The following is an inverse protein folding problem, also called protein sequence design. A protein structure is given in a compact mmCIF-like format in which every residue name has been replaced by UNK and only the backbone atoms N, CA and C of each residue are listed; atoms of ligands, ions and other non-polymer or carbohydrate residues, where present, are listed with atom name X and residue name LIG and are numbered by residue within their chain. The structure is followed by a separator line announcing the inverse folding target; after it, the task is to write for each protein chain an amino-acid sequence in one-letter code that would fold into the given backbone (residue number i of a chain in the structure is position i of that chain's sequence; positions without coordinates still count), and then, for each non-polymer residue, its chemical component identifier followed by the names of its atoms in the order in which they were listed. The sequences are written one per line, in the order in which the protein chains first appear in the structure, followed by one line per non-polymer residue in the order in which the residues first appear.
data_IF_134989012825
#
_entry.id   IF_134989012825
#
_cell.length_a   1.000
_cell.length_b   1.000
_cell.length_c   1.000
_cell.angle_alpha   90.00
_cell.angle_beta   90.00
_cell.angle_gamma   90.00
#
_symmetry.space_group_name_H-M   'P 1'
#
loop_
_entity.id
_entity.type
_entity.pdbx_description
1 polymer ?
#
# COMPACT_ATOMS: atom_id res chain seq x y z
N UNK A 1 -3.53 -9.56 -20.01
CA UNK A 1 -2.35 -10.98 -20.21
C UNK A 1 -3.41 -11.85 -19.86
N UNK A 2 -5.06 -11.69 -20.54
CA UNK A 2 -5.90 -12.54 -19.86
C UNK A 2 -6.43 -12.90 -18.29
N UNK A 3 -5.63 -11.94 -17.43
CA UNK A 3 -6.32 -11.25 -15.83
C UNK A 3 -7.72 -10.57 -15.75
N UNK A 4 -8.53 -10.28 -17.56
CA UNK A 4 -9.67 -10.02 -17.04
C UNK A 4 -10.16 -8.65 -17.53
N UNK A 5 -9.05 -7.79 -17.02
CA UNK A 5 -8.93 -6.45 -17.38
C UNK A 5 -8.42 -6.11 -19.20
N UNK A 6 -8.49 -4.75 -19.66
CA UNK A 6 -8.35 -4.83 -20.87
C UNK A 6 -7.26 -3.76 -20.96
N UNK A 7 -5.81 -4.46 -22.24
CA UNK A 7 -5.12 -3.52 -22.33
C UNK A 7 -5.20 -2.04 -22.08
N UNK A 8 -6.35 -1.25 -22.68
CA UNK A 8 -6.68 -0.33 -22.77
C UNK A 8 -7.11 0.48 -21.97
N UNK A 9 -7.68 0.18 -20.88
CA UNK A 9 -8.58 0.66 -19.88
C UNK A 9 -8.56 -0.23 -18.76
N UNK A 10 -7.43 0.42 -18.17
CA UNK A 10 -6.84 -0.05 -15.98
C UNK A 10 -6.24 -1.44 -16.10
N UNK A 11 -5.34 -1.84 -17.05
CA UNK A 11 -4.65 -2.66 -16.77
C UNK A 11 -3.00 -2.21 -17.45
N UNK A 12 -2.31 -1.85 -16.47
CA UNK A 12 -1.45 -1.04 -15.93
C UNK A 12 0.28 -2.35 -16.44
N UNK A 13 0.13 -3.62 -16.47
CA UNK A 13 0.80 -4.55 -16.49
C UNK A 13 -0.07 -5.51 -18.06
N UNK A 14 -0.51 -5.00 -19.26
CA UNK A 14 -0.49 -5.55 -20.30
C UNK A 14 0.18 -6.51 -20.78
N UNK A 15 1.17 -6.47 -20.71
CA UNK A 15 2.22 -7.49 -21.28
C UNK A 15 3.18 -7.65 -20.51
N UNK A 16 4.00 -8.43 -20.72
CA UNK A 16 5.10 -9.34 -20.84
C UNK A 16 5.72 -9.76 -19.12
N UNK A 17 4.41 -9.69 -18.18
CA UNK A 17 4.21 -10.34 -16.85
C UNK A 17 3.29 -11.54 -16.55
N UNK A 18 2.54 -11.44 -15.86
CA UNK A 18 1.75 -13.10 -15.50
C UNK A 18 0.90 -13.16 -16.39
N UNK A 19 0.19 -14.29 -16.43
CA UNK A 19 -0.32 -15.00 -17.34
C UNK A 19 -1.55 -15.50 -16.98
N UNK A 20 -3.09 -15.63 -17.75
CA UNK A 20 -4.46 -16.47 -17.43
C UNK A 20 -4.38 -16.59 -15.54
N UNK A 21 -4.26 -15.38 -15.41
CA UNK A 21 -5.20 -15.15 -13.30
C UNK A 21 -5.98 -14.73 -13.94
N UNK A 22 -6.57 -13.90 -13.11
CA UNK A 22 -8.57 -13.19 -12.89
C UNK A 22 -7.91 -11.81 -11.50
N UNK A 23 -8.30 -10.61 -12.47
CA UNK A 23 -7.98 -9.68 -11.09
C UNK A 23 -9.56 -9.49 -10.30
N UNK A 24 -8.86 -9.62 -9.04
CA UNK A 24 -9.81 -9.31 -8.05
C UNK A 24 -9.11 -9.13 -6.55
N UNK A 25 -10.06 -8.28 -5.79
CA UNK A 25 -9.48 -8.58 -4.66
C UNK A 25 -8.41 -9.05 -3.72
N UNK A 26 -8.08 -10.42 -4.20
CA UNK A 26 -7.02 -11.38 -3.65
C UNK A 26 -5.93 -11.43 -4.35
N UNK A 27 -6.02 -11.09 -5.91
CA UNK A 27 -4.44 -11.23 -6.81
C UNK A 27 -4.39 -9.55 -7.38
N UNK A 28 -4.70 -8.76 -7.50
CA UNK A 28 -4.89 -7.21 -7.94
C UNK A 28 -5.67 -6.48 -6.91
N UNK A 29 -5.00 -6.19 -6.13
CA UNK A 29 -5.44 -5.46 -4.51
C UNK A 29 -5.83 -3.78 -5.05
N UNK A 30 -4.98 -3.24 -5.64
CA UNK A 30 -5.17 -1.63 -5.96
C UNK A 30 -6.42 -2.23 -7.43
N UNK A 31 -6.79 -2.74 -8.68
CA UNK A 31 -7.16 -3.16 -9.26
C UNK A 31 -6.62 -2.73 -10.26
N UNK A 32 -5.31 -2.27 -10.52
CA UNK A 32 -4.55 -1.79 -11.90
C UNK A 32 -4.21 -2.85 -12.69
N UNK A 33 -4.02 -4.13 -12.78
CA UNK A 33 -4.34 -4.94 -13.84
C UNK A 33 -2.88 -5.67 -13.61
N UNK A 34 -1.96 -5.04 -12.55
CA UNK A 34 -1.23 -6.24 -12.40
C UNK A 34 -1.18 -6.99 -10.93
N UNK A 35 -0.82 -7.88 -11.63
CA UNK A 35 -0.67 -9.39 -10.50
C UNK A 35 -0.13 -9.19 -8.96
N UNK A 36 -0.67 -8.92 -7.79
CA UNK A 36 0.25 -8.91 -6.61
C UNK A 36 0.75 -10.13 -6.07
N UNK A 37 1.81 -9.91 -5.47
CA UNK A 37 3.36 -10.75 -5.32
C UNK A 37 3.68 -11.31 -6.66
N UNK A 38 3.58 -10.66 -7.80
CA UNK A 38 4.61 -10.82 -8.88
C UNK A 38 5.21 -10.20 -9.31
N UNK A 39 6.49 -9.84 -10.16
CA UNK A 39 7.40 -9.07 -10.25
C UNK A 39 6.75 -7.96 -11.40
N UNK A 40 5.82 -8.05 -11.90
CA UNK A 40 5.25 -7.04 -12.85
C UNK A 40 4.44 -6.27 -12.04
N UNK A 41 4.01 -6.34 -10.62
CA UNK A 41 3.76 -5.61 -9.52
C UNK A 41 4.47 -4.94 -8.86
N UNK A 42 4.76 -3.92 -7.93
CA UNK A 42 6.25 -3.85 -6.90
C UNK A 42 5.42 -3.15 -5.60
N UNK A 43 4.02 -2.61 -5.95
CA UNK A 43 3.52 -1.49 -5.07
C UNK A 43 2.01 -1.80 -5.05
N UNK A 44 1.62 -3.29 -4.30
CA UNK A 44 0.60 -3.78 -4.73
C UNK A 44 -0.94 -3.26 -3.93
N UNK A 45 -0.53 -2.04 -3.48
CA UNK A 45 -1.59 -1.15 -3.01
C UNK A 45 -1.86 0.81 -3.86
N UNK A 46 -0.77 0.41 -4.55
CA UNK A 46 -0.20 2.07 -5.48
C UNK A 46 -0.20 2.90 -4.35
N UNK A 47 0.27 2.88 -3.20
CA UNK A 47 0.43 4.30 -2.44
C UNK A 47 1.87 4.81 -2.99
N UNK A 48 2.35 4.27 -3.79
CA UNK A 48 3.74 4.97 -3.88
C UNK A 48 5.15 4.62 -3.51
N UNK A 49 5.03 3.41 -2.22
CA UNK A 49 6.23 2.69 -1.31
C UNK A 49 5.53 1.39 -1.92
N UNK A 50 7.04 1.17 -2.19
CA UNK A 50 7.79 -0.52 -2.44
C UNK A 50 7.15 -1.30 -1.61
N UNK A 51 6.09 -2.33 -2.06
CA UNK A 51 6.23 -3.48 -1.30
C UNK A 51 7.03 -4.02 -0.13
N UNK A 52 8.53 -3.92 -0.55
CA UNK A 52 9.88 -4.46 -0.02
C UNK A 52 10.22 -2.89 1.20
N UNK A 53 9.88 -1.72 0.92
CA UNK A 53 9.61 -0.50 2.09
C UNK A 53 8.41 -0.60 3.05
N UNK A 54 7.52 -1.31 2.25
CA UNK A 54 6.56 -0.82 3.06
C UNK A 54 5.41 -1.88 3.97
N UNK A 55 5.35 -1.45 4.97
CA UNK A 55 5.04 -2.03 5.90
C UNK A 55 3.15 -2.34 6.52
N UNK A 56 2.78 -1.93 5.16
CA UNK A 56 1.39 -2.20 4.64
C UNK A 56 1.51 -2.38 3.41
N UNK A 57 1.64 -3.04 2.40
CA UNK A 57 1.94 -3.64 1.43
C UNK A 57 0.34 -3.71 0.95
N UNK A 58 -0.56 -4.12 1.73
CA UNK A 58 -1.79 -4.12 1.37
C UNK A 58 -2.66 -3.36 2.27
N UNK A 59 -2.99 -2.15 1.89
CA UNK A 59 -4.37 -1.48 2.36
C UNK A 59 -5.60 -2.37 3.06
N UNK A 60 -5.50 -2.61 4.63
CA UNK A 60 -5.99 -3.17 5.22
C UNK A 60 -7.48 -2.79 5.95
N UNK A 61 -7.93 -1.56 5.45
CA UNK A 61 -9.21 -0.80 5.84
C UNK A 61 -9.81 -0.56 4.04
N UNK A 62 -11.13 -0.96 4.73
CA UNK A 62 -12.37 -0.97 3.88
C UNK A 62 -13.13 0.30 3.80
N UNK A 63 -13.46 1.37 2.67
CA UNK A 63 -13.09 0.70 1.53
C UNK A 63 -11.92 0.75 0.77
N UNK A 64 -11.22 -0.10 0.43
CA UNK A 64 -10.12 0.32 -0.24
C UNK A 64 -9.56 1.65 -0.79
N UNK A 65 -8.54 1.76 -0.68
CA UNK A 65 -8.08 3.46 -0.52
C UNK A 65 -6.97 3.19 -2.00
N UNK A 66 -7.64 2.80 -2.95
CA UNK A 66 -6.71 2.37 -4.66
C UNK A 66 -6.09 3.90 -5.21
N UNK A 67 -6.50 4.94 -3.92
CA UNK A 67 -6.19 6.36 -4.58
C UNK A 67 -5.36 7.30 -3.14
N UNK A 68 -5.10 6.67 -2.61
CA UNK A 68 -4.17 7.22 -1.43
C UNK A 68 -2.73 7.26 -1.61
N UNK A 69 -1.92 8.19 -1.29
CA UNK A 69 -0.50 8.21 -1.73
C UNK A 69 0.02 8.33 -0.80
N UNK A 70 1.19 7.95 -0.33
CA UNK A 70 1.71 8.07 0.84
C UNK A 70 2.55 9.90 1.13
N UNK A 71 2.36 10.54 2.36
CA UNK A 71 3.13 11.65 2.21
C UNK A 71 3.66 12.00 3.40
N UNK A 72 4.30 12.94 3.36
CA UNK A 72 4.43 13.85 5.02
C UNK A 72 3.60 13.75 5.84
N UNK A 73 2.45 14.32 5.42
CA UNK A 73 1.20 14.74 6.11
C UNK A 73 -0.05 13.36 6.78
N UNK A 74 0.14 12.38 5.84
CA UNK A 74 -0.61 11.20 6.12
C UNK A 74 -0.16 10.02 5.93
N UNK A 75 1.36 9.72 6.06
CA UNK A 75 2.42 8.61 6.51
C UNK A 75 3.36 9.79 6.48
N UNK A 76 3.83 9.86 8.19
CA UNK A 76 4.31 10.72 9.13
C UNK A 76 6.02 10.28 8.85
N UNK A 77 6.33 8.76 8.96
CA UNK A 77 7.71 8.34 9.52
C UNK A 77 7.83 7.86 7.99
N UNK A 78 6.84 7.14 6.59
CA UNK A 78 7.28 6.92 5.59
C UNK A 78 7.47 5.59 5.43
N UNK A 79 6.31 5.07 6.05
CA UNK A 79 6.75 3.55 6.10
C UNK A 79 5.30 2.75 5.26
N UNK A 80 4.42 3.57 4.47
CA UNK A 80 3.62 3.34 3.48
C UNK A 80 1.98 2.51 4.32
N UNK A 81 2.49 2.54 5.83
CA UNK A 81 1.34 2.80 6.68
C UNK A 81 0.70 4.07 6.91
N UNK A 82 -0.80 4.54 6.12
CA UNK A 82 -1.98 5.26 6.52
C UNK A 82 -1.73 5.96 8.16
N UNK A 83 -0.98 6.74 8.71
CA UNK A 83 -1.36 7.14 9.92
C UNK A 83 -2.64 7.37 10.53
N UNK A 84 -4.00 7.44 9.49
CA UNK A 84 -4.88 8.09 10.11
C UNK A 84 -5.86 6.65 10.63
N UNK A 85 -5.20 5.58 10.18
CA UNK A 85 -5.81 4.11 10.50
C UNK A 85 -5.21 2.99 10.43
N UNK A 86 -4.04 2.64 9.83
CA UNK A 86 -3.17 2.09 8.99
C UNK A 86 -2.16 1.65 9.94
N UNK A 87 -1.32 2.92 10.10
CA UNK A 87 0.00 3.20 11.16
C UNK A 87 -0.52 2.88 12.85
N UNK A 88 0.14 2.68 13.52
CA UNK A 88 -0.08 2.70 14.86
C UNK A 88 0.85 3.22 16.08
N UNK A 89 2.52 3.33 15.22
CA UNK A 89 3.52 4.17 15.47
C UNK A 89 3.66 5.44 14.53
N UNK A 90 2.83 6.61 14.19
CA UNK A 90 3.00 7.68 13.06
C UNK A 90 4.26 7.88 13.29
N UNK A 91 5.10 7.81 14.10
CA UNK A 91 6.70 8.56 13.79
C UNK A 91 8.14 7.44 13.97
N UNK A 92 7.72 6.00 14.15
CA UNK A 92 8.47 4.69 14.06
C UNK A 92 9.32 4.59 15.13
N UNK A 93 8.39 5.13 16.37
CA UNK A 93 9.48 5.53 17.64
C UNK A 93 9.47 3.43 18.61
N UNK A 94 9.69 4.29 20.33
CA UNK A 94 9.41 3.15 21.03
C UNK A 94 8.33 3.04 21.31
N UNK A 95 7.19 3.90 21.26
CA UNK A 95 6.12 3.67 21.54
C UNK A 95 4.89 4.12 20.65
N UNK A 96 4.13 3.04 20.72
CA UNK A 96 2.88 3.09 19.99
C UNK A 96 1.74 4.56 20.34
N UNK A 97 1.37 5.06 18.94
CA UNK A 97 0.51 6.18 18.87
C UNK A 97 -0.37 6.27 20.43
N UNK A 98 -1.21 4.93 20.64
CA UNK A 98 -1.71 5.20 22.03
C UNK A 98 -1.40 5.12 23.23
N UNK A 99 -0.06 5.21 23.68
CA UNK A 99 0.92 5.21 24.58
C UNK A 99 2.18 6.46 24.45
N UNK A 100 2.02 7.20 23.32
CA UNK A 100 3.01 8.24 23.11
C UNK A 100 2.40 9.61 23.19
N UNK A 101 3.06 10.71 24.03
CA UNK A 101 2.68 12.09 24.09
C UNK A 101 2.62 12.99 22.75
N UNK A 102 3.66 12.54 21.84
CA UNK A 102 4.53 13.24 21.31
C UNK A 102 4.09 12.40 19.55
N UNK A 103 2.96 11.96 19.25
CA UNK A 103 2.57 10.99 18.03
C UNK A 103 3.78 10.98 16.97
N UNK A 104 3.92 11.80 16.66
CA UNK A 104 4.44 12.41 15.27
C UNK A 104 5.78 12.92 15.15
N UNK A 105 6.88 13.02 16.42
CA UNK A 105 8.15 13.35 16.70
C UNK A 105 8.87 11.82 17.07
N UNK A 106 9.68 11.44 16.62
CA UNK A 106 10.44 10.13 17.15
C UNK A 106 11.16 10.65 18.34
N UNK A 107 10.95 9.99 19.49
CA UNK A 107 11.23 10.33 21.20
C UNK A 107 11.64 9.17 21.80
N UNK A 108 11.29 10.12 23.03
CA UNK A 108 11.17 8.78 24.36
C UNK A 108 10.16 8.73 25.01
N UNK A 109 9.04 9.70 24.61
CA UNK A 109 7.98 10.10 25.28
C UNK A 109 7.21 9.02 25.69
N UNK A 110 6.35 8.89 26.50
CA UNK A 110 4.83 8.25 26.67
C UNK A 110 3.88 9.25 27.52
#
# INVERSE_FOLDING_TARGET
DNDGITDNDGDDCPRGGAFNWTSDSNSDHDYDGCQDNHPEDVDDDNDGILDINDACPFTSFPPLRQWWISTYGTDNDGDGCRDADEDLNDDNDAFDDSNDNCRLVPGNSS
#
